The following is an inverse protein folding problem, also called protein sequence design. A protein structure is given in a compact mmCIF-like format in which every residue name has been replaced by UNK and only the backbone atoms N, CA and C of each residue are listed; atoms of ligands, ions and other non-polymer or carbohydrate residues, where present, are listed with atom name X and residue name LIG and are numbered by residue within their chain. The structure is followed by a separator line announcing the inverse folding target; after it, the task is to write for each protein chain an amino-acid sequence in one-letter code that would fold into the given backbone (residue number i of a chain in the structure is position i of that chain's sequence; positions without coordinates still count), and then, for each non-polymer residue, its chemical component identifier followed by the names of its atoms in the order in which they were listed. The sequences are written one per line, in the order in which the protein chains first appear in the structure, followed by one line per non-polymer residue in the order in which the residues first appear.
data_IF_895527927072
#
_entry.id   IF_895527927072
#
_cell.length_a   1.000
_cell.length_b   1.000
_cell.length_c   1.000
_cell.angle_alpha   90.00
_cell.angle_beta   90.00
_cell.angle_gamma   90.00
#
_symmetry.space_group_name_H-M   'P 1'
#
loop_
_entity.id
_entity.type
_entity.pdbx_description
1 polymer ?
#
# COMPACT_ATOMS: atom_id res chain seq x y z
N UNK A 1 5.36 1.07 -4.08
CA UNK A 1 6.26 1.63 -4.27
C UNK A 1 7.20 1.00 -5.61
N UNK A 2 7.44 1.77 -6.58
CA UNK A 2 7.72 1.10 -7.85
C UNK A 2 9.47 1.22 -8.40
N UNK A 3 10.50 0.30 -8.41
CA UNK A 3 11.55 1.02 -8.76
C UNK A 3 11.64 0.89 -10.31
N UNK A 4 12.38 2.07 -10.67
CA UNK A 4 12.22 2.22 -12.39
C UNK A 4 13.80 1.32 -12.69
N UNK A 5 14.76 0.96 -11.59
CA UNK A 5 15.72 0.03 -11.89
C UNK A 5 15.96 -0.96 -11.34
N UNK A 6 16.50 -2.24 -11.12
CA UNK A 6 16.79 -2.88 -10.14
C UNK A 6 19.04 -2.41 -9.83
N UNK A 7 18.92 -1.58 -9.43
CA UNK A 7 20.25 -1.14 -9.11
C UNK A 7 20.00 0.06 -7.72
N UNK A 8 21.12 -0.02 -7.49
CA UNK A 8 20.95 1.07 -6.39
C UNK A 8 20.49 2.70 -6.55
N UNK A 9 20.78 3.38 -7.05
CA UNK A 9 20.66 4.63 -7.74
C UNK A 9 19.65 4.54 -8.53
N UNK A 10 18.44 3.56 -8.70
CA UNK A 10 17.67 3.76 -9.59
C UNK A 10 16.44 4.50 -8.67
N UNK A 11 15.47 5.27 -9.43
CA UNK A 11 14.66 6.48 -8.64
C UNK A 11 13.55 5.24 -8.49
N UNK A 12 12.71 5.84 -7.09
CA UNK A 12 11.46 5.19 -6.77
C UNK A 12 10.47 6.17 -7.25
N UNK A 13 9.47 4.91 -7.76
CA UNK A 13 8.02 6.42 -7.75
C UNK A 13 6.98 5.35 -6.92
N UNK A 14 6.02 6.53 -6.77
CA UNK A 14 4.74 5.57 -6.15
C UNK A 14 4.01 5.62 -6.94
N UNK A 15 3.20 4.72 -7.02
CA UNK A 15 1.85 4.40 -8.14
C UNK A 15 0.57 4.32 -6.81
N UNK A 16 -0.54 5.00 -6.94
CA UNK A 16 -1.58 5.51 -6.74
C UNK A 16 -2.83 4.47 -7.77
N UNK A 17 -3.29 4.31 -6.73
CA UNK A 17 -4.73 3.29 -7.36
C UNK A 17 -6.09 3.57 -6.77
N UNK A 18 -6.93 3.74 -7.49
CA UNK A 18 -8.09 4.26 -7.26
C UNK A 18 -9.42 3.22 -7.05
N UNK A 19 -10.06 2.39 -6.16
CA UNK A 19 -10.89 1.93 -6.29
C UNK A 19 -12.03 2.09 -6.09
N UNK A 20 -12.92 1.84 -7.16
CA UNK A 20 -14.56 2.17 -6.97
C UNK A 20 -15.51 0.93 -6.97
N UNK A 21 -16.59 1.39 -6.27
CA UNK A 21 -17.38 0.57 -5.99
C UNK A 21 -17.89 -0.77 -7.38
N UNK A 22 -17.19 -0.13 -8.66
CA UNK A 22 -17.80 -1.31 -9.92
C UNK A 22 -16.29 -1.78 -10.47
N UNK A 23 -15.06 -1.30 -9.72
CA UNK A 23 -13.92 -2.11 -9.86
C UNK A 23 -14.04 -3.42 -9.97
N UNK A 24 -12.96 -4.52 -10.59
CA UNK A 24 -12.88 -5.77 -10.76
C UNK A 24 -11.50 -5.75 -10.72
N UNK A 25 -10.64 -6.99 -10.49
CA UNK A 25 -9.30 -7.21 -10.34
C UNK A 25 -9.01 -7.10 -11.73
N UNK A 26 -9.72 -7.25 -12.89
CA UNK A 26 -9.00 -6.78 -14.24
C UNK A 26 -8.71 -5.24 -14.17
N UNK A 27 -10.05 -4.86 -13.94
CA UNK A 27 -9.87 -3.45 -14.12
C UNK A 27 -8.81 -2.51 -13.21
N UNK A 28 -8.48 -3.13 -12.27
CA UNK A 28 -7.40 -2.74 -11.22
C UNK A 28 -5.82 -3.11 -11.51
N UNK A 29 -5.84 -4.30 -12.11
CA UNK A 29 -4.68 -4.68 -12.77
C UNK A 29 -4.16 -3.85 -13.99
N UNK A 30 -5.12 -3.66 -14.60
CA UNK A 30 -4.82 -2.47 -15.98
C UNK A 30 -4.63 -0.98 -14.98
N UNK A 31 -5.24 -0.76 -14.58
CA UNK A 31 -5.33 0.62 -14.12
C UNK A 31 -3.53 0.94 -13.00
N UNK A 32 -3.19 -0.52 -12.33
CA UNK A 32 -2.09 -0.59 -11.90
C UNK A 32 -0.85 -0.74 -12.77
N UNK A 33 -1.21 -1.48 -13.73
CA UNK A 33 0.04 -1.34 -14.67
C UNK A 33 -0.25 -0.11 -15.59
N UNK A 34 -0.95 0.21 -15.96
CA UNK A 34 -0.36 1.93 -16.64
C UNK A 34 -0.04 2.53 -15.65
N UNK A 35 -0.38 2.71 -14.35
CA UNK A 35 0.18 3.41 -13.16
C UNK A 35 1.69 3.18 -12.98
N UNK A 36 2.00 1.97 -13.15
CA UNK A 36 3.55 1.49 -12.85
C UNK A 36 4.53 1.77 -14.12
N UNK A 37 4.05 2.09 -15.48
CA UNK A 37 4.47 1.75 -17.13
C UNK A 37 4.60 3.56 -17.14
N UNK A 38 3.85 4.47 -16.41
CA UNK A 38 3.66 6.18 -16.10
C UNK A 38 4.71 6.39 -15.30
N UNK A 39 4.90 5.23 -14.03
CA UNK A 39 6.15 5.75 -13.34
C UNK A 39 7.46 5.59 -13.25
N UNK A 40 7.68 4.44 -14.26
CA UNK A 40 8.85 3.68 -15.23
C UNK A 40 9.41 4.62 -16.34
N UNK A 41 8.20 5.82 -17.10
CA UNK A 41 8.35 6.48 -17.73
C UNK A 41 9.38 8.19 -17.18
N UNK A 42 10.19 8.57 -18.07
CA UNK A 42 11.23 9.53 -18.05
C UNK A 42 10.25 10.80 -17.76
N UNK A 43 8.85 10.82 -17.03
CA UNK A 43 8.51 12.05 -16.69
C UNK A 43 9.19 12.37 -15.27
N UNK A 44 9.32 13.78 -14.72
CA UNK A 44 10.37 14.04 -13.93
C UNK A 44 9.35 14.08 -12.44
N UNK A 45 9.05 12.68 -11.62
CA UNK A 45 8.51 12.86 -10.66
C UNK A 45 8.00 14.18 -10.22
N UNK A 46 6.99 14.58 -9.50
CA UNK A 46 7.01 15.90 -9.05
C UNK A 46 8.01 16.40 -7.43
N UNK A 47 8.09 15.08 -6.38
CA UNK A 47 8.66 14.58 -5.53
C UNK A 47 10.21 15.27 -5.17
N UNK A 48 10.80 15.65 -6.71
CA UNK A 48 12.45 15.83 -7.44
C UNK A 48 12.32 17.85 -7.27
N UNK A 49 11.10 18.48 -7.48
CA UNK A 49 10.55 19.42 -7.04
C UNK A 49 10.39 20.00 -6.33
N UNK A 50 9.69 19.43 -5.53
CA UNK A 50 9.13 19.46 -3.50
C UNK A 50 10.85 19.48 -2.69
N UNK A 51 12.14 18.48 -3.65
CA UNK A 51 13.02 18.98 -2.89
C UNK A 51 14.27 19.83 -2.61
N UNK A 52 13.97 19.67 -3.62
CA UNK A 52 14.72 21.19 -4.29
C UNK A 52 14.30 22.57 -3.60
N UNK A 53 12.35 22.87 -3.49
CA UNK A 53 11.97 23.93 -2.87
C UNK A 53 12.81 23.82 -1.05
N UNK A 54 12.75 22.60 -0.65
CA UNK A 54 12.71 22.50 0.96
C UNK A 54 14.17 22.76 0.98
N UNK A 55 15.47 22.28 0.19
CA UNK A 55 16.73 22.77 0.27
C UNK A 55 16.93 24.28 -0.20
N UNK A 56 16.77 24.99 -0.49
CA UNK A 56 16.55 26.27 -0.50
C UNK A 56 16.11 27.15 0.17
N UNK A 57 15.34 26.84 1.05
CA UNK A 57 14.80 27.24 2.51
C UNK A 57 15.38 27.82 3.54
N UNK A 58 15.67 28.86 4.26
CA UNK A 58 16.31 29.11 5.42
C UNK A 58 15.46 28.20 6.87
N UNK A 59 16.51 27.97 7.44
CA UNK A 59 16.08 26.80 8.68
C UNK A 59 14.60 27.43 9.72
N UNK A 60 14.64 28.41 10.08
CA UNK A 60 13.26 29.02 10.41
C UNK A 60 12.17 29.13 9.56
N UNK A 61 12.57 29.31 8.69
CA UNK A 61 11.16 29.45 7.82
C UNK A 61 10.76 27.46 7.14
N UNK A 62 11.86 27.10 7.14
CA UNK A 62 11.49 26.01 7.45
C UNK A 62 10.71 25.57 8.34
N UNK A 63 10.91 25.58 9.37
CA UNK A 63 10.32 24.89 10.35
C UNK A 63 8.82 25.72 10.83
N UNK A 64 8.95 26.69 10.71
CA UNK A 64 7.71 27.72 10.73
C UNK A 64 6.31 26.96 9.93
N UNK A 65 6.75 26.69 8.50
CA UNK A 65 6.41 26.20 7.30
C UNK A 65 5.35 24.62 7.42
N UNK A 66 6.56 23.85 8.31
CA UNK A 66 6.12 22.33 8.87
C UNK A 66 5.35 22.75 9.85
N UNK A 67 5.26 23.64 11.21
CA UNK A 67 4.56 23.51 11.92
C UNK A 67 2.86 24.09 11.93
N UNK A 68 2.94 24.71 10.89
CA UNK A 68 1.98 25.06 10.20
C UNK A 68 1.38 23.85 9.28
N UNK A 69 1.53 23.16 8.42
CA UNK A 69 1.52 22.32 7.95
C UNK A 69 0.93 20.73 8.83
N UNK A 70 1.60 20.67 9.98
CA UNK A 70 1.27 19.80 10.85
C UNK A 70 0.02 19.87 11.42
N UNK A 71 -0.29 21.54 11.88
CA UNK A 71 -1.36 21.59 12.28
C UNK A 71 -2.70 21.72 11.38
N UNK A 72 -2.51 21.73 10.25
CA UNK A 72 -3.44 21.78 9.22
C UNK A 72 -3.67 19.80 8.96
N UNK A 73 -3.08 19.31 9.19
CA UNK A 73 -3.01 17.81 9.14
C UNK A 73 -3.77 17.19 10.17
N UNK A 74 -3.40 17.54 11.61
CA UNK A 74 -4.00 17.24 12.48
C UNK A 74 -5.67 17.40 12.43
N UNK A 75 -5.97 18.58 11.66
CA UNK A 75 -7.22 19.16 11.29
C UNK A 75 -7.98 18.92 10.08
N UNK A 76 -7.47 17.73 9.20
CA UNK A 76 -7.50 17.47 7.93
C UNK A 76 -8.16 18.43 6.83
N UNK A 77 -6.87 20.04 6.74
CA UNK A 77 -7.27 20.66 6.26
C UNK A 77 -5.97 21.11 5.54
N UNK A 78 -5.28 19.89 5.09
CA UNK A 78 -4.17 20.08 4.33
C UNK A 78 -4.27 20.26 2.52
N UNK A 79 -3.98 21.15 2.11
CA UNK A 79 -4.18 21.34 0.83
C UNK A 79 -4.51 19.76 -0.10
N UNK A 80 -4.93 19.82 -1.24
CA UNK A 80 -5.30 18.33 -1.77
C UNK A 80 -3.68 18.61 -2.86
N UNK A 81 -3.42 19.71 -3.05
CA UNK A 81 -2.54 19.90 -4.34
C UNK A 81 -0.98 19.38 -3.74
N UNK A 82 -0.97 19.68 -1.93
CA UNK A 82 0.27 19.15 -1.51
C UNK A 82 0.29 17.86 -0.95
N UNK A 83 -0.69 17.18 -0.99
CA UNK A 83 -1.01 15.86 -0.29
C UNK A 83 -1.32 14.75 -1.94
N UNK A 84 -1.37 15.14 -2.67
CA UNK A 84 -2.40 14.57 -3.93
C UNK A 84 -1.22 12.86 -4.19
N UNK A 85 0.11 13.59 -3.47
CA UNK A 85 1.11 12.42 -4.07
C UNK A 85 1.69 11.89 -2.92
N UNK A 86 1.49 12.37 -1.76
CA UNK A 86 2.24 11.67 -0.77
C UNK A 86 1.37 10.24 0.00
N UNK A 87 2.10 9.25 -0.42
CA UNK A 87 1.66 8.40 -0.10
C UNK A 87 1.32 7.46 1.01
N UNK A 88 1.25 8.75 2.47
CA UNK A 88 1.18 8.17 3.78
C UNK A 88 -0.48 9.34 3.68
N UNK A 89 -0.89 9.90 2.63
CA UNK A 89 -2.58 9.97 2.36
C UNK A 89 -3.35 9.09 1.44
N UNK A 90 -3.37 7.91 1.44
CA UNK A 90 -3.96 6.51 1.35
C UNK A 90 -4.74 6.05 2.02
N UNK A 91 -5.75 5.72 2.26
CA UNK A 91 -6.53 4.60 3.05
C UNK A 91 -5.37 3.43 2.97
N UNK A 92 -4.78 3.17 2.04
CA UNK A 92 -4.03 1.47 2.22
C UNK A 92 -2.66 2.10 1.39
N UNK A 93 -1.64 1.39 2.47
CA UNK A 93 -0.42 1.20 1.63
C UNK A 93 0.17 0.04 1.44
N UNK A 94 0.58 -0.23 0.44
CA UNK A 94 1.15 -1.85 -0.15
C UNK A 94 1.97 -1.79 -0.40
N UNK A 95 3.43 -2.81 -0.23
CA UNK A 95 4.68 -2.72 -0.49
C UNK A 95 4.90 -4.48 -0.91
N UNK A 96 4.87 -4.92 -2.03
CA UNK A 96 5.54 -6.00 -2.23
C UNK A 96 7.09 -5.62 -2.46
N UNK A 97 7.54 -6.68 -1.16
CA UNK A 97 9.35 -6.92 -0.81
C UNK A 97 9.72 -8.10 -1.65
N UNK A 98 8.24 -9.22 -1.75
CA UNK A 98 8.80 -10.07 -2.46
C UNK A 98 9.30 -10.67 -4.11
N UNK A 99 8.38 -9.02 -4.66
CA UNK A 99 9.45 -8.79 -6.05
C UNK A 99 10.73 -8.03 -6.36
N UNK A 100 11.61 -8.63 -4.49
CA UNK A 100 12.92 -8.40 -4.68
C UNK A 100 13.71 -9.77 -3.98
N UNK A 101 13.11 -10.36 -3.41
CA UNK A 101 12.96 -11.74 -3.00
C UNK A 101 13.73 -11.70 -1.19
N UNK A 102 12.62 -10.80 -1.00
CA UNK A 102 12.72 -10.11 0.52
C UNK A 102 11.35 -10.90 1.59
N UNK A 103 11.82 -11.03 2.58
CA UNK A 103 10.92 -11.92 2.98
C UNK A 103 9.84 -10.54 4.15
N UNK A 104 8.72 -10.97 4.27
CA UNK A 104 7.50 -10.36 4.81
C UNK A 104 7.92 -9.72 6.07
N UNK A 105 7.96 -8.69 6.10
CA UNK A 105 7.81 -7.90 7.84
C UNK A 105 6.70 -6.73 8.38
N UNK A 106 7.03 -5.94 9.15
CA UNK A 106 5.86 -5.17 9.39
C UNK A 106 6.35 -3.78 9.56
N UNK A 107 5.15 -3.06 9.14
CA UNK A 107 6.09 -1.57 8.86
C UNK A 107 5.08 -0.46 9.81
N UNK A 108 5.60 0.28 10.32
CA UNK A 108 4.72 1.02 11.31
C UNK A 108 4.06 1.93 10.79
N UNK A 109 2.57 2.49 11.23
CA UNK A 109 1.94 3.44 11.11
C UNK A 109 2.65 5.02 11.07
N UNK A 110 2.43 6.03 10.06
CA UNK A 110 2.52 7.13 10.47
C UNK A 110 1.91 8.15 10.93
N UNK A 111 2.06 8.97 12.01
CA UNK A 111 1.31 9.83 12.61
C UNK A 111 0.72 11.39 11.58
N UNK A 112 1.02 10.64 10.34
CA UNK A 112 0.76 11.97 9.65
C UNK A 112 -0.03 10.86 8.28
N UNK A 113 -0.92 12.40 8.36
CA UNK A 113 -1.67 11.60 6.81
C UNK A 113 -2.87 10.88 7.23
N UNK A 114 -3.74 10.05 6.31
CA UNK A 114 -4.92 8.93 6.46
C UNK A 114 -4.66 7.59 6.66
N UNK A 115 -3.41 7.25 6.00
CA UNK A 115 -3.41 5.80 6.11
C UNK A 115 -3.62 5.07 7.24
N UNK A 116 -4.82 4.57 7.19
CA UNK A 116 -4.46 3.22 8.14
C UNK A 116 -4.71 1.78 8.41
N UNK A 117 -3.63 1.59 7.37
CA UNK A 117 -2.79 -0.45 6.94
C UNK A 117 -1.80 -0.04 5.89
N UNK A 118 -0.97 -0.90 6.80
CA UNK A 118 0.02 -0.99 5.70
C UNK A 118 0.09 -2.92 5.69
N UNK A 119 0.19 -2.94 4.47
CA UNK A 119 0.09 -4.56 3.95
C UNK A 119 2.02 -4.38 3.12
N UNK A 120 2.41 -5.40 4.07
CA UNK A 120 3.49 -5.99 3.28
C UNK A 120 3.82 -7.29 3.26
N UNK A 121 3.96 -7.56 1.37
CA UNK A 121 3.74 -8.82 1.03
C UNK A 121 4.94 -9.24 0.45
N UNK A 122 5.33 -10.78 1.30
CA UNK A 122 6.67 -11.39 1.11
C UNK A 122 7.07 -12.31 0.21
N UNK A 123 8.10 -12.72 0.04
CA UNK A 123 8.42 -13.74 -1.43
C UNK A 123 8.06 -15.08 -1.13
N UNK A 124 7.31 -15.04 -2.44
CA UNK A 124 6.49 -16.90 -2.34
C UNK A 124 7.70 -17.78 -2.34
N UNK A 125 6.60 -18.99 -1.69
CA UNK A 125 7.70 -19.94 -0.72
C UNK A 125 6.59 -21.51 -1.01
N UNK A 126 7.76 -22.14 -1.41
CA UNK A 126 7.00 -23.44 -0.75
C UNK A 126 6.57 -23.93 0.75
N UNK A 127 5.74 -24.06 0.74
CA UNK A 127 5.42 -24.66 2.23
C UNK A 127 4.84 -26.12 2.57
N UNK A 128 5.11 -26.98 3.23
CA UNK A 128 4.40 -28.16 3.35
C UNK A 128 3.20 -28.09 3.96
N UNK A 129 1.80 -28.15 3.97
CA UNK A 129 0.50 -28.47 4.33
C UNK A 129 0.07 -29.34 4.83
N UNK A 130 0.32 -30.36 6.46
CA UNK A 130 -0.35 -31.33 6.68
C UNK A 130 -1.57 -31.51 6.96
N UNK A 131 -1.97 -32.68 6.96
CA UNK A 131 -3.18 -33.18 6.84
C UNK A 131 -3.49 -34.09 8.14
N UNK A 132 -4.76 -34.25 8.81
CA UNK A 132 -4.58 -34.71 9.87
C UNK A 132 -4.37 -36.58 9.83
N UNK A 133 -4.53 -37.08 8.15
CA UNK A 133 -3.86 -38.29 8.27
C UNK A 133 -2.49 -38.62 8.46
N UNK A 134 -1.86 -37.56 8.28
CA UNK A 134 -0.30 -37.27 8.50
C UNK A 134 0.30 -37.60 6.66
N UNK A 135 -0.43 -36.98 6.10
CA UNK A 135 -0.19 -37.08 4.55
C UNK A 135 0.29 -35.28 4.87
N UNK A 136 1.54 -34.75 3.68
CA UNK A 136 1.53 -33.78 3.40
C UNK A 136 1.57 -33.23 1.86
N UNK A 137 1.08 -32.54 1.72
CA UNK A 137 0.83 -31.15 0.32
C UNK A 137 2.06 -30.40 -0.14
N UNK A 138 2.41 -29.86 -0.93
CA UNK A 138 3.77 -28.63 -1.31
C UNK A 138 2.80 -27.47 -1.70
N UNK A 139 2.10 -26.78 -1.38
CA UNK A 139 1.33 -25.79 -1.39
C UNK A 139 2.43 -24.02 -1.53
N UNK A 140 2.36 -24.00 -2.64
CA UNK A 140 2.89 -22.00 -3.11
C UNK A 140 1.83 -21.16 -1.57
N UNK A 141 3.05 -20.62 -0.67
CA UNK A 141 2.04 -20.21 -0.02
C UNK A 141 3.03 -18.23 0.25
N UNK A 142 2.52 -17.56 0.59
CA UNK A 142 2.80 -15.73 0.57
C UNK A 142 2.51 -15.16 2.23
N UNK A 143 3.57 -15.05 2.72
CA UNK A 143 3.37 -14.30 4.24
C UNK A 143 3.33 -12.88 3.56
N UNK A 144 1.81 -12.05 4.69
CA UNK A 144 1.38 -11.04 4.42
C UNK A 144 1.54 -10.77 5.78
N UNK A 145 2.10 -9.05 5.94
CA UNK A 145 2.73 -8.64 7.49
C UNK A 145 1.82 -7.18 7.29
N UNK A 146 0.38 -7.36 8.21
CA UNK A 146 -0.42 -5.86 7.98
C UNK A 146 -0.39 -5.73 9.85
N UNK A 147 -0.17 -4.35 9.41
CA UNK A 147 -0.64 -3.54 10.54
C UNK A 147 -1.35 -2.06 10.37
N UNK A 148 -2.37 -2.44 11.48
CA UNK A 148 -3.81 -1.75 11.40
C UNK A 148 -3.66 -0.53 12.36
N UNK A 149 -4.81 0.31 12.17
CA UNK A 149 -4.57 1.32 13.04
C UNK A 149 -5.87 0.82 14.01
N UNK A 150 -5.81 0.68 15.40
CA UNK A 150 -6.41 0.22 15.93
C UNK A 150 -7.62 1.11 16.72
N UNK A 151 -7.48 2.41 16.27
CA UNK A 151 -8.65 3.39 16.36
C UNK A 151 -9.42 3.59 15.79
N UNK A 152 -9.47 2.65 14.40
CA UNK A 152 -10.26 2.34 12.78
C UNK A 152 -11.38 1.78 13.62
N UNK A 153 -11.14 0.32 14.34
CA UNK A 153 -12.24 -0.44 14.93
C UNK A 153 -11.60 -1.53 16.00
N UNK A 154 -12.23 -2.11 16.50
CA UNK A 154 -12.02 -3.31 17.49
C UNK A 154 -11.41 -4.74 16.75
N UNK A 155 -10.74 -5.69 17.66
CA UNK A 155 -9.88 -6.56 17.20
C UNK A 155 -11.10 -7.69 16.77
N UNK A 156 -12.08 -7.66 16.58
CA UNK A 156 -13.50 -8.67 16.72
C UNK A 156 -14.01 -7.91 14.90
N UNK A 157 -14.14 -6.90 14.96
CA UNK A 157 -14.05 -6.38 13.04
C UNK A 157 -12.76 -7.05 12.23
N UNK A 158 -12.07 -7.13 12.77
CA UNK A 158 -10.62 -6.79 12.15
C UNK A 158 -10.63 -8.29 11.83
N UNK A 159 -10.86 -9.00 12.99
CA UNK A 159 -10.80 -10.84 12.72
C UNK A 159 -11.55 -11.13 11.89
N UNK A 160 -13.16 -10.80 11.28
CA UNK A 160 -14.11 -10.79 10.19
C UNK A 160 -13.50 -9.84 8.88
N UNK A 161 -12.61 -9.07 9.30
CA UNK A 161 -12.02 -8.65 7.58
C UNK A 161 -10.89 -9.33 7.89
N UNK A 162 -9.79 -9.88 8.35
CA UNK A 162 -8.65 -11.05 7.66
C UNK A 162 -9.41 -11.93 7.04
N UNK A 163 -10.39 -12.56 7.91
CA UNK A 163 -10.73 -13.70 7.04
C UNK A 163 -11.72 -13.68 5.93
N UNK A 164 -12.76 -12.37 5.37
CA UNK A 164 -12.83 -12.23 4.70
C UNK A 164 -11.35 -12.16 3.47
N UNK A 165 -10.69 -11.50 3.93
CA UNK A 165 -9.53 -11.18 2.78
C UNK A 165 -8.58 -12.70 2.30
N UNK A 166 -8.42 -13.65 3.48
CA UNK A 166 -7.94 -14.64 3.49
C UNK A 166 -9.44 -15.79 2.06
N UNK A 167 -10.78 -15.62 2.32
CA UNK A 167 -11.64 -15.77 1.54
C UNK A 167 -11.31 -15.72 0.18
N UNK A 168 -10.86 -14.63 0.19
CA UNK A 168 -11.23 -13.55 -1.38
C UNK A 168 -9.47 -14.09 -1.94
N UNK A 169 -8.51 -14.01 -1.04
CA UNK A 169 -7.13 -14.60 -1.65
C UNK A 169 -7.20 -16.40 -2.47
N UNK A 170 -8.25 -17.14 -1.34
CA UNK A 170 -8.87 -18.35 -1.78
C UNK A 170 -9.70 -18.62 -3.03
N UNK A 171 -10.39 -17.84 -3.20
CA UNK A 171 -11.17 -17.56 -4.09
C UNK A 171 -11.31 -16.19 -4.88
N UNK A 172 -10.11 -16.23 -5.99
CA UNK A 172 -10.33 -15.10 -6.71
C UNK A 172 -11.19 -14.66 -7.67
N UNK A 173 -11.57 -15.70 -7.93
CA UNK A 173 -13.22 -15.68 -9.14
C UNK A 173 -14.26 -14.68 -8.61
N UNK A 174 -14.02 -14.56 -7.20
CA UNK A 174 -14.92 -13.71 -6.30
C UNK A 174 -14.30 -11.82 -6.68
N UNK A 175 -13.41 -11.76 -7.07
CA UNK A 175 -12.59 -10.17 -7.29
C UNK A 175 -13.10 -9.94 -8.72
N UNK A 176 -13.48 -10.95 -9.77
CA UNK A 176 -14.09 -10.70 -11.24
C UNK A 176 -15.17 -10.10 -11.28
N UNK A 177 -16.14 -10.30 -9.81
CA UNK A 177 -17.17 -9.66 -9.83
C UNK A 177 -17.29 -7.92 -8.80
N UNK A 178 -17.98 -6.66 -9.05
CA UNK A 178 -17.78 -5.90 -8.66
C UNK A 178 -17.54 -5.82 -7.00
N UNK A 179 -16.64 -4.56 -6.50
CA UNK A 179 -16.32 -4.27 -5.26
C UNK A 179 -17.43 -4.60 -4.08
N UNK A 180 -18.56 -3.97 -4.68
CA UNK A 180 -19.42 -3.24 -3.63
C UNK A 180 -20.68 -4.95 -3.75
N UNK A 181 -20.17 -5.84 -4.34
CA UNK A 181 -20.32 -7.10 -4.37
C UNK A 181 -20.89 -7.69 -2.91
N UNK A 182 -21.55 -7.74 -2.19
CA UNK A 182 -20.88 -8.76 -0.81
C UNK A 182 -21.14 -10.14 -0.95
N UNK A 183 -19.84 -10.55 -0.16
CA UNK A 183 -19.08 -11.88 -0.15
C UNK A 183 -19.51 -12.27 1.07
N UNK A 184 -20.53 -13.14 0.70
CA UNK A 184 -20.40 -14.60 2.28
C UNK A 184 -19.00 -15.24 2.51
N UNK A 185 -18.77 -15.56 3.65
CA UNK A 185 -17.61 -16.34 4.11
C UNK A 185 -17.37 -16.91 5.61
#
# INVERSE_FOLDING_TARGET
MVKKGFTDDAEEGLAFVRCSDNSTIDTLHDEIMSEILSCRSDKPDNSTASMDLVRKLPRPIFGLVMWLIHRLDERGLVPLSLIKTDPYYASVMVSNLGSIGLKCGYHHLCNWGTNSLFCVIGEKKKKPRFYDDGTFDLRDTVDLGLTIDERLADGYYYSKSIKLLKHLLQHPELLERPACEHVEY
#
